data_IF_213887030169
#
_entry.id   IF_213887030169
#
_cell.length_a   1.000
_cell.length_b   1.000
_cell.length_c   1.000
_cell.angle_alpha   90.00
_cell.angle_beta   90.00
_cell.angle_gamma   90.00
#
_symmetry.space_group_name_H-M   'P 1'
#
loop_
_entity.id
_entity.type
_entity.pdbx_description
1 polymer ?
#
# COMPACT_ATOMS: atom_id res chain seq x y z
N UNK A 1 11.58 -10.84 -97.67
CA UNK A 1 12.73 -11.32 -98.61
C UNK A 1 13.87 -10.90 -98.47
N UNK A 2 15.28 -11.40 -97.69
CA UNK A 2 15.61 -12.79 -97.71
C UNK A 2 16.24 -13.35 -96.61
N UNK A 3 15.59 -14.48 -95.86
CA UNK A 3 16.36 -15.32 -95.58
C UNK A 3 17.84 -15.70 -95.37
N UNK A 4 18.75 -16.75 -95.10
CA UNK A 4 18.66 -17.79 -93.99
C UNK A 4 19.72 -17.93 -93.98
N UNK A 5 19.72 -18.91 -92.62
CA UNK A 5 20.34 -20.27 -91.69
C UNK A 5 22.14 -19.89 -92.12
N UNK A 6 22.13 -20.45 -90.77
CA UNK A 6 22.44 -21.45 -89.79
C UNK A 6 24.36 -22.35 -90.80
N UNK A 7 25.22 -21.87 -89.57
CA UNK A 7 25.94 -23.11 -89.54
C UNK A 7 26.74 -23.15 -88.18
N UNK A 8 26.57 -23.95 -87.19
CA UNK A 8 27.15 -24.63 -85.88
C UNK A 8 28.24 -25.53 -86.26
N UNK A 9 29.07 -24.76 -85.79
CA UNK A 9 30.83 -25.59 -85.56
C UNK A 9 31.00 -25.41 -83.96
N UNK A 10 31.13 -26.48 -83.81
CA UNK A 10 31.60 -27.01 -82.06
C UNK A 10 32.95 -27.38 -82.61
N UNK A 11 33.89 -26.37 -81.93
CA UNK A 11 35.10 -26.82 -81.27
C UNK A 11 35.39 -27.06 -80.25
N UNK A 12 35.74 -28.33 -79.86
CA UNK A 12 36.12 -28.78 -78.59
C UNK A 12 37.65 -28.55 -78.13
N UNK A 13 37.82 -27.74 -76.65
CA UNK A 13 39.23 -27.48 -76.63
C UNK A 13 39.17 -28.24 -75.31
N UNK A 14 40.43 -28.98 -75.83
CA UNK A 14 41.14 -29.92 -74.25
C UNK A 14 41.34 -28.98 -73.53
N UNK A 15 41.41 -28.78 -72.18
CA UNK A 15 41.60 -27.86 -71.13
C UNK A 15 43.06 -28.79 -70.33
N UNK A 16 44.24 -28.76 -70.50
CA UNK A 16 45.29 -29.16 -70.26
C UNK A 16 45.50 -28.02 -68.91
N UNK A 17 44.85 -29.51 -67.29
CA UNK A 17 44.63 -28.60 -66.52
C UNK A 17 46.36 -29.31 -65.55
N UNK A 18 46.98 -28.04 -65.57
CA UNK A 18 48.03 -27.98 -64.31
C UNK A 18 47.84 -26.68 -63.81
N UNK A 19 46.65 -26.90 -62.40
CA UNK A 19 46.94 -25.41 -61.63
C UNK A 19 46.95 -26.77 -60.45
N UNK A 20 47.89 -26.66 -59.77
CA UNK A 20 48.15 -27.03 -58.40
C UNK A 20 47.69 -25.32 -57.53
N UNK A 21 45.85 -25.89 -56.48
CA UNK A 21 45.53 -24.88 -56.12
C UNK A 21 46.17 -25.05 -54.48
N UNK A 22 47.17 -24.28 -54.28
CA UNK A 22 47.39 -23.72 -53.01
C UNK A 22 46.11 -23.29 -51.98
N UNK A 23 45.63 -24.10 -51.63
CA UNK A 23 44.44 -24.09 -50.45
C UNK A 23 45.10 -23.33 -49.11
N UNK A 24 44.52 -22.19 -48.81
CA UNK A 24 45.20 -21.61 -47.55
C UNK A 24 44.67 -22.40 -46.65
N UNK A 25 45.55 -23.17 -45.54
CA UNK A 25 45.05 -23.70 -44.30
C UNK A 25 44.00 -22.68 -43.74
N UNK A 26 42.95 -23.23 -43.68
CA UNK A 26 41.63 -22.49 -43.26
C UNK A 26 42.18 -22.38 -40.97
N UNK A 27 41.98 -21.35 -41.09
CA UNK A 27 42.19 -20.67 -39.50
C UNK A 27 40.68 -21.45 -39.50
N UNK A 28 41.11 -21.98 -38.03
CA UNK A 28 40.15 -22.59 -36.97
C UNK A 28 39.31 -21.10 -36.36
N UNK A 29 38.15 -20.80 -37.16
CA UNK A 29 36.97 -20.13 -36.49
C UNK A 29 37.37 -19.77 -35.25
N UNK A 30 37.77 -19.26 -34.11
CA UNK A 30 37.87 -18.99 -32.72
C UNK A 30 36.57 -19.04 -32.19
N UNK A 31 35.79 -19.31 -31.10
CA UNK A 31 34.74 -19.54 -30.87
C UNK A 31 33.93 -18.16 -30.89
N UNK A 32 32.74 -18.22 -31.83
CA UNK A 32 31.89 -17.06 -31.97
C UNK A 32 31.68 -16.53 -30.66
N UNK A 33 31.39 -15.31 -30.40
CA UNK A 33 31.48 -14.68 -29.32
C UNK A 33 30.01 -14.37 -29.27
N UNK A 34 29.31 -15.36 -28.50
CA UNK A 34 27.63 -15.26 -27.86
C UNK A 34 27.57 -14.09 -27.81
N UNK A 35 26.03 -13.56 -28.44
CA UNK A 35 25.84 -12.04 -28.42
C UNK A 35 25.63 -11.79 -26.64
N UNK A 36 26.17 -10.71 -26.14
CA UNK A 36 25.44 -10.26 -24.77
C UNK A 36 24.20 -10.10 -24.73
N UNK A 37 23.11 -10.27 -23.84
CA UNK A 37 21.73 -9.49 -23.85
C UNK A 37 22.24 -8.42 -24.06
N UNK A 38 21.28 -7.64 -24.80
CA UNK A 38 20.97 -6.37 -24.82
C UNK A 38 20.72 -5.74 -23.47
N UNK A 39 21.09 -5.12 -22.37
CA UNK A 39 19.80 -4.52 -21.12
C UNK A 39 18.75 -4.08 -22.00
N UNK A 40 17.71 -4.60 -20.86
CA UNK A 40 16.33 -3.85 -21.59
C UNK A 40 16.48 -2.27 -21.21
N UNK A 41 15.52 -2.02 -22.61
CA UNK A 41 15.63 -0.76 -21.69
C UNK A 41 14.91 0.14 -20.81
N UNK A 42 15.42 0.87 -19.89
CA UNK A 42 14.83 1.03 -18.92
C UNK A 42 13.67 1.69 -19.11
N UNK A 43 12.10 1.40 -17.86
CA UNK A 43 11.27 1.91 -18.12
C UNK A 43 11.59 3.43 -17.00
N UNK A 44 10.80 4.21 -17.95
CA UNK A 44 11.21 5.90 -17.52
C UNK A 44 9.86 6.70 -17.57
N UNK A 45 8.90 6.89 -16.87
CA UNK A 45 8.39 7.91 -16.41
C UNK A 45 8.89 9.05 -15.77
N UNK A 46 8.34 10.23 -16.25
CA UNK A 46 8.61 11.68 -15.82
C UNK A 46 7.38 12.44 -15.17
N UNK A 47 7.21 12.37 -14.05
CA UNK A 47 6.23 13.43 -13.63
C UNK A 47 7.04 14.60 -12.67
N UNK A 48 6.33 15.87 -13.36
CA UNK A 48 6.36 16.85 -12.77
C UNK A 48 5.46 17.67 -11.41
N UNK A 49 6.10 17.74 -10.47
CA UNK A 49 5.35 17.61 -8.98
C UNK A 49 5.06 19.51 -8.44
N UNK A 50 5.57 20.55 -9.86
CA UNK A 50 4.95 21.33 -9.27
C UNK A 50 5.85 22.70 -7.93
N UNK A 51 6.23 22.30 -7.15
CA UNK A 51 7.34 22.15 -6.14
C UNK A 51 8.69 21.67 -5.95
N UNK A 52 9.69 21.99 -4.81
CA UNK A 52 9.99 20.51 -4.45
C UNK A 52 9.67 20.50 -2.75
N UNK A 53 9.00 19.42 -2.38
CA UNK A 53 8.33 19.08 -0.97
C UNK A 53 9.74 19.92 -0.07
N UNK A 54 9.36 20.15 1.41
CA UNK A 54 10.40 20.71 2.47
C UNK A 54 10.65 19.34 3.41
N UNK A 55 10.10 18.37 3.46
CA UNK A 55 10.68 17.00 3.79
C UNK A 55 9.66 16.01 3.40
N UNK A 56 10.24 14.70 2.93
CA UNK A 56 9.52 13.70 2.93
C UNK A 56 9.15 12.41 4.15
N UNK A 57 9.27 12.92 5.34
CA UNK A 57 8.98 12.36 6.68
C UNK A 57 7.35 12.45 6.91
N UNK A 58 6.71 11.57 7.09
CA UNK A 58 5.65 10.98 7.00
C UNK A 58 4.43 11.93 7.40
N UNK A 59 4.96 12.40 8.52
CA UNK A 59 4.15 13.24 9.68
C UNK A 59 4.10 14.60 9.28
N UNK A 60 5.95 15.15 8.41
CA UNK A 60 5.89 16.88 8.14
C UNK A 60 5.29 17.31 7.10
N UNK A 61 5.62 17.70 5.88
CA UNK A 61 5.20 18.41 5.32
C UNK A 61 3.76 17.76 3.93
N UNK A 62 2.71 18.74 4.72
CA UNK A 62 1.45 17.69 3.62
C UNK A 62 1.31 17.93 2.34
N UNK A 63 2.07 19.19 1.94
CA UNK A 63 2.33 19.19 -0.03
C UNK A 63 1.38 18.21 -0.52
N UNK A 64 0.86 18.76 -1.91
CA UNK A 64 0.65 17.40 -3.13
C UNK A 64 1.95 17.17 -3.28
N UNK A 65 2.84 17.61 -3.27
CA UNK A 65 4.36 17.57 -4.08
C UNK A 65 5.02 16.23 -3.11
N UNK A 66 4.88 16.25 -2.08
CA UNK A 66 5.35 15.51 -0.83
C UNK A 66 4.80 14.04 -0.88
N UNK A 67 3.47 14.39 -0.46
CA UNK A 67 2.45 13.43 -0.85
C UNK A 67 2.52 12.14 -1.62
N UNK A 68 2.85 13.16 -3.33
CA UNK A 68 3.13 12.33 -4.72
C UNK A 68 4.15 11.40 -4.36
N UNK A 69 4.83 11.73 -3.79
CA UNK A 69 6.11 11.47 -3.88
C UNK A 69 6.18 10.16 -2.59
N UNK A 70 5.42 10.17 -1.59
CA UNK A 70 5.25 9.64 -0.35
C UNK A 70 4.63 8.32 -0.80
N UNK A 71 3.77 8.13 -1.89
CA UNK A 71 3.50 7.05 -2.47
C UNK A 71 3.84 6.14 -3.90
N UNK A 72 5.11 6.79 -3.84
CA UNK A 72 5.90 6.15 -4.43
C UNK A 72 6.87 5.03 -3.77
N UNK A 73 6.88 5.38 -2.36
CA UNK A 73 8.00 5.20 -1.98
C UNK A 73 7.46 4.15 -0.68
N UNK A 74 6.40 4.26 -0.08
CA UNK A 74 5.74 4.35 1.00
C UNK A 74 4.45 3.28 0.40
N UNK A 75 4.20 2.15 0.83
CA UNK A 75 2.84 1.58 0.57
C UNK A 75 1.85 1.36 1.53
N UNK A 76 0.67 1.46 1.54
CA UNK A 76 -0.51 1.56 2.92
C UNK A 76 -0.65 0.35 2.97
N UNK A 77 -1.75 -0.44 3.94
CA UNK A 77 -2.45 -1.18 3.83
C UNK A 77 -3.23 -2.07 3.52
N UNK A 78 -3.45 -1.00 2.71
CA UNK A 78 -4.89 -1.60 1.73
C UNK A 78 -4.76 -0.53 0.43
N UNK A 79 -4.83 -0.67 -0.71
CA UNK A 79 -5.03 -0.18 -1.91
C UNK A 79 -6.70 -0.20 -2.32
N UNK A 80 -6.98 0.76 -2.98
CA UNK A 80 -8.23 1.00 -3.88
C UNK A 80 -7.78 0.72 -5.56
N UNK A 81 -7.96 -0.36 -6.09
CA UNK A 81 -8.02 -0.27 -7.51
C UNK A 81 -9.26 -0.84 -7.85
N UNK A 82 -9.59 -0.39 -8.86
CA UNK A 82 -11.01 -0.16 -9.41
C UNK A 82 -12.43 -0.22 -8.72
N UNK A 83 -11.87 0.51 -7.54
CA UNK A 83 -12.96 1.08 -6.30
C UNK A 83 -13.23 -0.35 -5.80
N UNK A 84 -12.65 -1.16 -5.47
CA UNK A 84 -12.22 -3.02 -4.55
C UNK A 84 -10.80 -2.70 -4.19
N UNK A 85 -11.57 -3.22 -2.55
CA UNK A 85 -10.13 -2.84 -1.97
C UNK A 85 -9.28 -4.07 -1.48
N UNK A 86 -7.89 -3.67 -1.58
CA UNK A 86 -7.15 -4.96 -1.86
C UNK A 86 -5.86 -4.39 -0.49
N UNK A 87 -6.21 -5.78 -0.13
CA UNK A 87 -4.78 -6.06 0.71
C UNK A 87 -2.85 -6.05 0.40
N UNK A 88 -2.84 -5.01 1.31
CA UNK A 88 -1.19 -4.83 0.28
C UNK A 88 -0.14 -5.12 1.66
N UNK A 89 -0.53 -4.86 2.95
CA UNK A 89 0.73 -4.84 4.19
C UNK A 89 -0.34 -5.98 5.05
N UNK A 90 -1.88 -6.15 5.06
CA UNK A 90 -2.30 -6.99 5.86
C UNK A 90 -2.53 -8.60 5.04
N UNK A 91 -2.85 -9.54 6.37
CA UNK A 91 -3.19 -11.36 5.91
C UNK A 91 -4.38 -11.16 5.11
N UNK A 92 -5.12 -10.33 5.32
CA UNK A 92 -6.93 -9.95 5.27
C UNK A 92 -7.05 -8.36 5.76
N UNK A 93 -8.53 -7.89 5.00
CA UNK A 93 -8.86 -6.80 5.67
C UNK A 93 -9.98 -6.81 6.70
N UNK A 94 -9.85 -6.30 7.81
CA UNK A 94 -10.54 -6.45 8.81
C UNK A 94 -12.28 -6.18 8.52
N UNK A 95 -12.98 -6.97 8.99
CA UNK A 95 -14.33 -7.16 8.77
C UNK A 95 -15.36 -7.87 9.98
N UNK A 96 -16.19 -7.80 9.80
CA UNK A 96 -16.80 -8.18 11.23
C UNK A 96 -17.21 -9.59 10.98
N UNK A 97 -17.36 -10.13 9.44
CA UNK A 97 -17.50 -11.42 8.68
C UNK A 97 -16.06 -12.37 9.33
N UNK A 98 -14.96 -12.14 9.22
CA UNK A 98 -13.37 -12.84 9.51
C UNK A 98 -13.39 -12.65 11.13
N UNK A 99 -14.44 -11.47 11.96
CA UNK A 99 -14.22 -11.89 13.25
C UNK A 99 -13.24 -10.73 14.07
N UNK A 100 -12.52 -10.09 12.52
CA UNK A 100 -11.29 -9.07 13.09
C UNK A 100 -12.20 -7.69 13.36
N UNK A 101 -13.37 -7.05 13.40
CA UNK A 101 -14.17 -6.36 13.46
C UNK A 101 -14.95 -6.68 14.74
N UNK A 102 -14.81 -5.57 16.56
CA UNK A 102 -15.82 -6.26 17.16
C UNK A 102 -16.41 -5.14 17.97
N UNK A 103 -17.79 -5.14 18.13
CA UNK A 103 -18.20 -4.11 18.86
C UNK A 103 -18.93 -4.34 19.69
N UNK A 104 -18.16 -3.92 20.70
CA UNK A 104 -18.66 -3.97 22.23
C UNK A 104 -19.17 -3.36 23.51
N UNK A 105 -20.37 -3.72 24.11
CA UNK A 105 -20.79 -3.03 25.09
C UNK A 105 -19.78 -2.64 26.54
N UNK A 106 -19.96 -1.14 26.35
CA UNK A 106 -18.78 -0.45 27.63
C UNK A 106 -19.74 0.17 28.29
N UNK A 107 -19.94 0.05 30.00
CA UNK A 107 -19.99 0.98 30.75
C UNK A 107 -19.07 1.91 31.08
N UNK A 108 -19.32 3.36 30.82
CA UNK A 108 -18.67 4.41 30.88
C UNK A 108 -19.45 5.56 32.08
N UNK A 109 -18.92 5.99 32.54
CA UNK A 109 -18.59 7.10 34.14
C UNK A 109 -18.68 8.35 33.32
N UNK A 110 -19.16 9.43 34.10
CA UNK A 110 -18.90 10.55 33.96
C UNK A 110 -17.42 11.08 34.33
N UNK A 111 -16.95 11.98 33.37
CA UNK A 111 -15.78 12.35 33.42
C UNK A 111 -14.63 11.78 32.58
N UNK A 112 -15.44 10.73 31.86
CA UNK A 112 -14.90 9.59 30.91
C UNK A 112 -14.54 10.42 29.37
N UNK A 113 -13.85 9.71 28.83
CA UNK A 113 -13.90 10.65 27.26
C UNK A 113 -14.30 9.03 26.33
N UNK A 114 -15.61 10.33 25.39
CA UNK A 114 -16.25 9.95 24.37
C UNK A 114 -16.32 10.23 23.17
N UNK A 115 -17.02 9.61 21.99
CA UNK A 115 -17.25 10.45 20.87
C UNK A 115 -19.00 10.36 21.33
N UNK A 116 -19.73 11.54 21.59
CA UNK A 116 -21.19 12.08 21.22
C UNK A 116 -21.84 11.42 20.22
N UNK A 117 -22.88 11.49 20.31
CA UNK A 117 -24.38 10.96 19.31
C UNK A 117 -23.93 11.90 17.91
N UNK A 118 -23.00 13.07 17.98
CA UNK A 118 -23.10 14.38 17.25
C UNK A 118 -22.04 13.51 16.26
N UNK A 119 -21.04 12.64 16.80
CA UNK A 119 -19.75 12.33 16.36
C UNK A 119 -18.56 13.53 16.77
N UNK A 120 -18.68 14.11 18.45
CA UNK A 120 -17.53 15.14 18.78
C UNK A 120 -17.08 14.29 19.78
N UNK A 121 -15.60 14.71 20.08
CA UNK A 121 -15.18 14.43 21.30
C UNK A 121 -14.85 15.30 22.52
N UNK A 122 -15.64 14.43 23.42
CA UNK A 122 -16.42 15.24 24.78
C UNK A 122 -15.84 14.05 25.74
N UNK A 123 -16.37 14.78 27.24
CA UNK A 123 -16.46 14.20 28.29
C UNK A 123 -17.65 13.60 28.67
N UNK A 124 -18.01 12.87 29.17
CA UNK A 124 -19.33 12.41 29.52
C UNK A 124 -19.62 13.62 30.75
N UNK A 125 -20.96 13.96 30.37
CA UNK A 125 -21.39 14.84 31.82
C UNK A 125 -22.97 15.08 31.42
N UNK A 126 -23.54 15.67 32.45
CA UNK A 126 -24.87 16.21 31.79
C UNK A 126 -25.35 17.16 30.73
N UNK A 127 -26.08 17.06 30.26
CA UNK A 127 -26.30 17.29 28.96
C UNK A 127 -25.62 16.93 27.63
N UNK A 128 -24.81 15.96 28.09
CA UNK A 128 -24.21 14.98 26.81
C UNK A 128 -25.15 13.77 26.09
N UNK A 129 -25.47 14.74 24.64
CA UNK A 129 -25.79 13.29 23.91
C UNK A 129 -25.25 12.55 23.56
N UNK A 130 -26.00 11.46 23.48
CA UNK A 130 -25.42 10.01 23.10
C UNK A 130 -25.49 8.96 22.69
N UNK A 131 -25.19 7.90 21.75
CA UNK A 131 -25.90 6.92 21.15
C UNK A 131 -25.99 5.72 22.50
N UNK A 132 -26.71 4.98 22.82
CA UNK A 132 -26.55 4.33 23.63
C UNK A 132 -26.24 2.67 22.79
N UNK A 133 -25.34 2.14 23.42
CA UNK A 133 -25.14 0.24 22.66
C UNK A 133 -26.29 -0.13 21.99
N UNK A 134 -26.10 -0.27 21.13
CA UNK A 134 -27.01 -0.92 19.64
C UNK A 134 -28.10 0.29 19.30
N UNK A 135 -27.21 1.26 19.16
CA UNK A 135 -28.25 2.86 18.64
C UNK A 135 -27.58 2.75 17.53
N UNK A 136 -28.20 2.91 16.31
CA UNK A 136 -28.28 3.16 14.92
C UNK A 136 -28.39 4.21 14.10
N UNK A 137 -29.38 4.73 14.75
CA UNK A 137 -30.24 6.16 14.30
C UNK A 137 -30.37 6.89 15.03
N UNK A 138 -30.66 8.76 14.63
CA UNK A 138 -31.10 9.37 16.15
C UNK A 138 -32.29 9.53 16.71
N UNK A 139 -33.11 8.23 16.46
CA UNK A 139 -34.44 8.07 17.08
C UNK A 139 -34.12 7.91 18.55
N UNK A 140 -33.24 7.11 18.90
CA UNK A 140 -32.54 6.23 19.87
C UNK A 140 -31.53 7.17 20.82
N UNK A 141 -31.15 8.77 20.67
CA UNK A 141 -30.08 9.09 21.43
C UNK A 141 -30.83 9.72 22.62
N UNK A 142 -29.76 9.34 23.87
CA UNK A 142 -30.49 9.68 25.17
C UNK A 142 -29.50 11.15 25.22
N UNK A 143 -30.03 11.76 26.50
CA UNK A 143 -29.25 12.69 26.68
C UNK A 143 -28.74 12.35 28.31
N UNK A 144 -27.27 12.69 28.54
CA UNK A 144 -26.87 12.21 29.93
C UNK A 144 -27.37 13.21 30.69
N UNK A 145 -28.32 12.56 31.99
CA UNK A 145 -28.62 12.81 33.14
C UNK A 145 -28.68 12.70 34.73
N UNK A 146 -27.87 13.16 35.44
CA UNK A 146 -27.83 12.81 37.15
C UNK A 146 -27.39 10.74 37.23
N UNK A 147 -27.29 10.21 35.97
CA UNK A 147 -27.39 9.17 36.36
C UNK A 147 -25.82 8.72 36.64
N UNK A 148 -25.39 7.38 37.37
CA UNK A 148 -23.94 6.89 37.49
C UNK A 148 -23.51 6.21 36.41
N UNK A 149 -23.82 5.76 35.24
CA UNK A 149 -23.11 5.54 34.43
C UNK A 149 -24.41 5.21 32.46
N UNK A 150 -23.47 4.94 31.68
CA UNK A 150 -24.14 4.59 30.45
C UNK A 150 -23.26 3.70 29.81
N UNK A 151 -23.85 2.87 29.03
CA UNK A 151 -23.33 1.86 27.90
C UNK A 151 -23.52 2.16 26.61
N UNK A 152 -22.33 2.08 26.13
CA UNK A 152 -22.17 2.69 24.61
C UNK A 152 -21.51 1.24 23.98
N UNK A 153 -21.70 1.67 22.57
CA UNK A 153 -20.51 0.66 21.89
C UNK A 153 -19.28 1.14 21.47
N UNK A 154 -18.47 0.27 22.06
CA UNK A 154 -16.64 0.76 21.35
C UNK A 154 -16.57 -0.56 20.54
N UNK A 155 -15.98 -0.05 19.47
CA UNK A 155 -15.14 -0.77 18.17
C UNK A 155 -13.49 -1.45 18.58
N UNK A 156 -13.46 -2.24 18.50
CA UNK A 156 -12.13 -3.25 18.43
C UNK A 156 -11.75 -3.79 16.81
N UNK A 157 -10.56 -3.30 16.79
CA UNK A 157 -10.33 -3.85 15.05
C UNK A 157 -8.74 -4.10 15.26
N UNK A 158 -8.50 -5.85 15.06
CA UNK A 158 -7.13 -6.93 14.88
C UNK A 158 -6.68 -6.53 12.93
N UNK A 159 -5.25 -6.21 13.27
CA UNK A 159 -5.13 -5.61 11.67
C UNK A 159 -3.92 -7.18 12.11
N UNK A 160 -3.78 -8.36 11.16
CA UNK A 160 -2.97 -9.15 11.10
C UNK A 160 -1.73 -8.82 10.18
N UNK A 161 -0.63 -8.54 10.27
CA UNK A 161 0.24 -8.01 9.34
C UNK A 161 0.83 -8.63 8.20
N UNK A 162 0.71 -8.90 7.33
CA UNK A 162 1.22 -9.83 6.04
C UNK A 162 2.53 -10.11 6.44
N UNK A 163 3.00 -11.75 6.18
CA UNK A 163 4.43 -11.75 5.98
C UNK A 163 5.49 -11.84 4.91
N UNK A 164 6.42 -11.81 5.31
CA UNK A 164 7.63 -11.64 3.51
C UNK A 164 7.81 -10.32 3.13
N UNK A 165 7.29 -9.78 3.61
CA UNK A 165 7.38 -7.84 3.58
C UNK A 165 8.46 -7.22 4.10
N UNK A 166 9.39 -6.78 3.43
CA UNK A 166 10.64 -5.78 3.24
C UNK A 166 10.71 -4.86 3.18
N UNK A 167 11.36 -3.93 3.84
CA UNK A 167 11.79 -2.54 3.97
C UNK A 167 13.07 -2.39 2.65
N UNK A 168 12.73 -1.42 1.91
CA UNK A 168 13.93 -1.58 1.02
C UNK A 168 15.36 -1.32 1.51
N UNK A 169 15.84 -1.70 2.83
CA UNK A 169 16.93 -2.22 3.03
C UNK A 169 16.97 -3.75 3.30
N UNK A 170 16.17 -4.56 2.98
CA UNK A 170 16.05 -5.70 3.20
C UNK A 170 15.59 -6.35 4.82
N UNK A 171 15.39 -5.17 5.90
CA UNK A 171 14.56 -5.58 7.17
C UNK A 171 13.12 -5.99 7.07
N UNK A 172 12.83 -7.27 7.37
CA UNK A 172 11.44 -7.54 7.64
C UNK A 172 10.39 -6.35 8.51
N UNK A 173 9.56 -5.97 7.55
CA UNK A 173 8.47 -5.47 8.09
C UNK A 173 7.90 -5.67 9.34
N UNK A 174 7.29 -5.19 10.56
CA UNK A 174 6.69 -5.90 11.77
C UNK A 174 5.61 -5.26 11.96
N UNK A 175 4.63 -5.53 12.84
CA UNK A 175 3.62 -4.72 13.46
C UNK A 175 4.09 -4.18 14.49
N UNK A 176 5.27 -4.24 15.16
CA UNK A 176 6.15 -3.27 15.70
C UNK A 176 6.22 -2.14 15.33
N UNK A 177 6.34 -1.78 13.82
CA UNK A 177 7.44 -0.41 13.26
C UNK A 177 5.56 -0.08 13.06
N UNK A 178 4.65 0.05 13.12
CA UNK A 178 3.11 0.26 13.21
C UNK A 178 3.29 1.07 14.59
N UNK A 179 2.94 -0.01 15.69
CA UNK A 179 3.16 0.55 17.10
C UNK A 179 3.87 2.07 17.19
N UNK A 180 5.66 1.87 16.56
CA UNK A 180 6.46 2.90 16.24
C UNK A 180 6.13 4.23 15.92
N UNK A 181 5.65 3.90 14.95
CA UNK A 181 4.81 5.50 13.73
C UNK A 181 3.96 5.45 14.54
N UNK A 182 2.59 4.91 15.31
CA UNK A 182 2.00 5.63 15.88
C UNK A 182 2.40 6.34 17.44
N UNK A 183 3.29 6.17 17.80
CA UNK A 183 3.77 6.50 19.35
C UNK A 183 4.40 7.79 18.55
N UNK A 184 5.34 8.13 17.02
CA UNK A 184 5.81 9.37 16.63
C UNK A 184 4.84 10.15 16.44
N UNK A 185 3.60 9.59 15.58
CA UNK A 185 2.30 10.77 14.67
C UNK A 185 2.04 11.37 16.11
N UNK A 186 1.31 10.31 17.24
CA UNK A 186 0.93 11.54 18.65
C UNK A 186 1.73 12.19 19.34
N UNK A 187 2.87 12.02 19.62
CA UNK A 187 4.15 13.03 19.87
C UNK A 187 4.15 14.17 19.03
N UNK A 188 3.73 13.73 17.83
CA UNK A 188 4.27 15.41 16.60
C UNK A 188 2.65 15.89 16.88
N UNK A 189 1.65 15.40 16.82
CA UNK A 189 0.16 15.91 16.57
C UNK A 189 -0.31 16.05 18.15
N UNK A 190 0.28 15.10 18.97
CA UNK A 190 -1.19 15.61 20.06
C UNK A 190 -2.70 15.89 19.58
N UNK A 191 -3.05 16.63 20.70
CA UNK A 191 -4.74 16.64 20.20
C UNK A 191 -5.03 17.23 19.07
N UNK A 192 -4.41 17.97 18.08
CA UNK A 192 -4.46 18.15 16.79
C UNK A 192 -4.33 17.49 15.74
N UNK A 193 -4.12 16.06 15.56
CA UNK A 193 -3.95 15.05 15.00
C UNK A 193 -5.30 14.86 14.30
N UNK A 194 -5.04 14.16 12.98
CA UNK A 194 -6.07 13.54 12.44
C UNK A 194 -7.05 13.30 13.41
N UNK A 195 -8.66 12.94 12.92
CA UNK A 195 -9.64 12.03 14.11
C UNK A 195 -9.42 11.05 14.24
N UNK A 196 -8.78 9.52 13.22
CA UNK A 196 -8.12 8.25 13.75
C UNK A 196 -7.52 8.54 15.19
N UNK A 197 -6.25 9.30 15.02
CA UNK A 197 -5.53 9.27 16.16
C UNK A 197 -6.36 9.77 17.19
N UNK A 198 -7.06 11.00 17.29
CA UNK A 198 -7.95 11.82 18.64
C UNK A 198 -8.83 10.85 18.81
N UNK A 199 -9.71 9.66 18.21
CA UNK A 199 -10.44 8.41 18.65
C UNK A 199 -9.92 7.33 19.15
N UNK A 200 -8.35 7.22 18.81
CA UNK A 200 -7.95 5.95 19.45
C UNK A 200 -7.70 6.02 21.50
N UNK A 201 -8.43 4.89 21.82
CA UNK A 201 -8.26 4.48 22.96
C UNK A 201 -7.11 4.17 23.53
N UNK A 202 -6.64 2.95 22.60
CA UNK A 202 -5.52 2.07 22.57
C UNK A 202 -5.24 1.80 21.31
N UNK A 203 -3.80 1.19 21.27
CA UNK A 203 -3.06 0.74 19.98
C UNK A 203 -1.92 -0.20 20.67
N UNK A 204 -1.99 -1.43 20.68
CA UNK A 204 -1.19 -2.32 21.18
C UNK A 204 -0.78 -3.56 20.03
N UNK A 205 0.67 -4.13 20.49
CA UNK A 205 0.57 -5.42 20.02
C UNK A 205 0.29 -6.35 21.11
N UNK A 206 -0.57 -7.58 20.33
CA UNK A 206 -0.67 -8.60 20.73
C UNK A 206 0.25 -9.42 20.92
N UNK A 207 0.18 -10.36 21.45
CA UNK A 207 0.92 -11.61 21.83
C UNK A 207 1.24 -12.13 20.42
N UNK A 208 0.08 -12.66 19.18
CA UNK A 208 0.39 -13.13 18.20
C UNK A 208 0.84 -11.74 17.01
N UNK A 209 1.53 -10.96 17.39
CA UNK A 209 2.58 -10.39 16.57
C UNK A 209 1.31 -9.19 15.54
N UNK A 210 0.11 -9.49 15.94
CA UNK A 210 -0.92 -8.43 15.30
C UNK A 210 -1.16 -7.25 15.98
N UNK A 211 -1.91 -6.34 15.54
CA UNK A 211 -2.20 -5.03 15.99
C UNK A 211 -3.39 -4.71 16.29
N UNK A 212 -3.90 -4.68 17.69
CA UNK A 212 -5.24 -4.13 18.10
C UNK A 212 -5.41 -2.78 18.22
N UNK A 213 -6.35 -1.89 17.56
CA UNK A 213 -6.22 -1.05 17.75
C UNK A 213 -8.36 -0.55 18.72
N UNK A 214 -8.44 0.26 19.43
CA UNK A 214 -9.28 0.40 20.00
C UNK A 214 -10.37 1.36 20.29
N UNK A 215 -11.20 1.98 19.94
CA UNK A 215 -11.87 3.41 19.59
C UNK A 215 -12.11 3.87 21.01
N UNK A 216 -12.32 5.10 21.10
CA UNK A 216 -12.99 5.41 22.51
C UNK A 216 -14.65 4.65 22.47
N UNK A 217 -15.39 4.68 23.46
CA UNK A 217 -16.46 4.63 23.65
C UNK A 217 -17.54 5.55 22.49
N UNK A 218 -18.27 4.72 22.23
CA UNK A 218 -19.18 5.43 20.98
C UNK A 218 -18.88 5.67 19.82
N UNK A 219 -17.27 5.79 19.64
CA UNK A 219 -16.81 5.77 18.20
C UNK A 219 -16.80 4.61 17.21
N UNK A 220 -17.83 4.28 16.32
CA UNK A 220 -17.81 2.98 15.58
C UNK A 220 -17.02 3.34 14.40
N UNK A 221 -16.46 4.05 13.68
CA UNK A 221 -15.59 4.50 12.77
C UNK A 221 -16.07 4.98 11.66
N UNK A 222 -17.24 5.37 12.05
CA UNK A 222 -18.15 6.11 10.96
C UNK A 222 -18.42 7.51 10.91
N UNK A 223 -17.81 8.25 11.90
CA UNK A 223 -17.28 9.73 11.96
C UNK A 223 -16.16 10.15 11.29
N UNK A 224 -15.89 10.20 9.77
CA UNK A 224 -15.30 10.76 9.27
C UNK A 224 -15.47 11.71 8.55
#
# INVERSE_FOLDING_TARGET
MLTAMLVLILSACAVENNYTLQIPLNEDPGPLSTPVPSPEPKKILSICLGEEPYSLFIYGDQSPSANIIRQAIYDGPVDLVNFESFSTLLEEIPSRENELVRLTQVEVFPGQRIIDAKGNLTILGNGVVFSPSGCTSEDCWESFENQPSVFLDQVEIIYPVKSGIVWSDGTPLKASDSIFSYRVAIQIYGLGGPGKLRYTSNYELLENEEISWKGLPGYLGLYS
#
